data_IF_100135649436
#
_entry.id   IF_100135649436
#
_cell.length_a   1.000
_cell.length_b   1.000
_cell.length_c   1.000
_cell.angle_alpha   90.00
_cell.angle_beta   90.00
_cell.angle_gamma   90.00
#
_symmetry.space_group_name_H-M   'P 1'
#
loop_
_entity.id
_entity.type
_entity.pdbx_description
1 polymer ?
#
# COMPACT_ATOMS: atom_id res chain seq x y z
N UNK A 1 18.72 0.93 -15.30
CA UNK A 1 19.69 2.21 -15.46
C UNK A 1 20.07 2.03 -16.56
N UNK A 2 20.87 1.41 -17.64
CA UNK A 2 21.66 1.20 -18.71
C UNK A 2 21.02 1.51 -19.82
N UNK A 3 19.81 1.07 -20.06
CA UNK A 3 19.34 1.15 -21.67
C UNK A 3 19.11 2.45 -21.97
N UNK A 4 18.77 4.10 -21.27
CA UNK A 4 19.10 4.79 -21.26
C UNK A 4 20.48 5.53 -22.09
N UNK A 5 21.47 5.07 -21.59
CA UNK A 5 23.09 5.02 -22.13
C UNK A 5 22.99 4.44 -23.66
N UNK A 6 22.49 3.46 -23.81
CA UNK A 6 22.56 2.96 -25.26
C UNK A 6 21.42 3.11 -26.31
N UNK A 7 20.67 4.54 -25.86
CA UNK A 7 19.69 5.27 -26.99
C UNK A 7 20.46 6.51 -27.58
N UNK A 8 20.58 6.04 -28.66
CA UNK A 8 20.82 7.40 -29.84
C UNK A 8 20.61 8.81 -29.40
N UNK A 9 21.97 9.60 -29.47
CA UNK A 9 21.56 10.56 -28.93
C UNK A 9 20.45 11.51 -30.24
N UNK A 10 19.82 12.42 -28.88
CA UNK A 10 18.45 13.50 -29.90
C UNK A 10 19.20 14.29 -30.74
N UNK A 11 18.47 14.66 -31.60
CA UNK A 11 19.34 15.86 -32.32
C UNK A 11 18.98 17.41 -31.79
N UNK A 12 18.18 17.27 -30.92
CA UNK A 12 17.66 18.83 -30.73
C UNK A 12 16.88 18.38 -28.68
N UNK A 13 17.63 19.81 -28.24
CA UNK A 13 16.27 19.80 -27.38
C UNK A 13 16.03 21.55 -27.04
N UNK A 14 14.90 21.75 -26.68
CA UNK A 14 14.23 23.11 -26.50
C UNK A 14 14.46 23.39 -24.66
N UNK A 15 14.60 24.87 -24.87
CA UNK A 15 14.70 25.12 -23.31
C UNK A 15 13.65 25.57 -22.95
N UNK A 16 13.18 24.31 -21.61
CA UNK A 16 11.66 24.97 -20.85
C UNK A 16 11.78 25.79 -20.37
N UNK A 17 12.49 26.69 -20.13
CA UNK A 17 12.36 27.85 -19.40
C UNK A 17 12.46 27.92 -17.99
N UNK A 18 12.26 28.73 -17.21
CA UNK A 18 12.15 28.17 -15.77
C UNK A 18 10.79 27.87 -15.34
N UNK A 19 10.94 26.65 -14.73
CA UNK A 19 9.92 25.63 -14.55
C UNK A 19 9.36 26.67 -13.54
N UNK A 20 7.90 26.18 -13.09
CA UNK A 20 6.65 26.86 -12.43
C UNK A 20 6.87 26.05 -10.78
N UNK A 21 6.66 26.71 -9.92
CA UNK A 21 6.88 26.01 -8.26
C UNK A 21 5.58 24.61 -8.44
N UNK A 22 6.48 23.65 -8.34
CA UNK A 22 5.50 22.24 -8.30
C UNK A 22 5.73 21.70 -9.59
N UNK A 23 6.80 21.85 -10.47
CA UNK A 23 7.11 20.87 -11.44
C UNK A 23 8.29 20.24 -11.42
N UNK A 24 8.33 19.04 -11.18
CA UNK A 24 8.98 17.89 -11.44
C UNK A 24 9.85 17.55 -12.48
N UNK A 25 11.13 17.24 -12.89
CA UNK A 25 11.88 17.32 -13.68
C UNK A 25 11.85 15.63 -13.68
N UNK A 26 11.53 14.85 -14.84
CA UNK A 26 11.67 13.47 -14.85
C UNK A 26 13.36 13.36 -15.56
N UNK A 27 13.11 13.69 -17.03
CA UNK A 27 14.83 13.57 -17.88
C UNK A 27 15.41 15.22 -17.68
N UNK A 28 16.51 14.73 -17.73
CA UNK A 28 17.80 15.98 -18.27
C UNK A 28 18.27 15.50 -19.35
N UNK A 29 18.83 16.68 -20.47
CA UNK A 29 19.33 16.58 -21.16
C UNK A 29 20.71 16.96 -20.65
N UNK A 30 22.32 15.88 -21.02
CA UNK A 30 23.27 16.62 -20.96
C UNK A 30 23.57 17.59 -22.22
N UNK A 31 24.12 19.08 -22.03
CA UNK A 31 24.58 19.47 -22.62
C UNK A 31 26.18 20.37 -22.13
N UNK A 32 26.49 20.71 -23.15
CA UNK A 32 27.77 21.39 -22.88
C UNK A 32 27.67 22.75 -22.25
N UNK A 33 26.49 23.12 -21.80
CA UNK A 33 25.96 24.22 -21.09
C UNK A 33 26.16 23.94 -19.86
N UNK A 34 25.51 22.40 -19.78
CA UNK A 34 25.11 21.65 -18.05
C UNK A 34 23.75 20.93 -18.61
N UNK A 35 23.21 20.60 -17.39
CA UNK A 35 21.90 19.52 -17.63
C UNK A 35 20.73 20.82 -18.10
N UNK A 36 19.98 20.58 -18.57
CA UNK A 36 18.87 21.19 -18.97
C UNK A 36 17.83 20.32 -18.67
N UNK A 37 16.51 20.41 -17.88
CA UNK A 37 15.07 19.85 -18.36
C UNK A 37 14.91 19.43 -19.31
N UNK A 38 14.65 18.30 -19.41
CA UNK A 38 14.02 17.53 -20.90
C UNK A 38 12.53 16.86 -21.01
N UNK A 39 12.33 16.37 -19.89
CA UNK A 39 11.16 15.96 -19.55
C UNK A 39 10.51 16.17 -18.20
N UNK A 40 9.76 17.53 -18.52
CA UNK A 40 9.31 17.98 -17.12
C UNK A 40 7.23 17.40 -17.11
N UNK A 41 6.76 17.30 -15.58
CA UNK A 41 5.66 16.92 -15.43
C UNK A 41 5.03 18.04 -14.49
N UNK A 42 3.76 17.99 -14.31
CA UNK A 42 3.39 18.68 -13.18
C UNK A 42 1.78 18.43 -12.97
N UNK A 43 1.39 18.56 -11.99
CA UNK A 43 -0.03 18.39 -11.74
C UNK A 43 -0.86 20.07 -11.80
N UNK A 44 -1.81 19.93 -13.21
CA UNK A 44 -2.72 21.23 -13.25
C UNK A 44 -4.22 21.07 -13.03
N UNK A 45 -4.42 21.66 -12.02
CA UNK A 45 -6.34 21.05 -11.47
C UNK A 45 -6.67 20.16 -11.30
N UNK A 46 -7.28 19.41 -12.09
CA UNK A 46 -7.29 17.92 -11.66
C UNK A 46 -6.89 16.62 -12.61
N UNK A 47 -5.41 17.22 -13.55
CA UNK A 47 -4.79 16.12 -14.20
C UNK A 47 -3.46 16.40 -14.29
N UNK A 48 -2.62 15.41 -14.95
CA UNK A 48 -1.43 15.61 -15.21
C UNK A 48 -0.93 16.91 -16.81
N UNK A 49 -0.07 17.01 -16.62
CA UNK A 49 0.47 17.89 -17.98
C UNK A 49 2.45 17.41 -18.13
N UNK A 50 2.84 17.57 -19.29
CA UNK A 50 3.85 16.96 -19.45
C UNK A 50 4.67 17.71 -20.77
N UNK A 51 5.59 18.10 -20.55
CA UNK A 51 6.05 18.73 -21.38
C UNK A 51 7.66 18.22 -21.26
N UNK A 52 7.79 17.45 -22.72
CA UNK A 52 9.00 17.16 -23.42
C UNK A 52 9.68 17.94 -24.61
N UNK A 53 10.91 18.51 -23.68
CA UNK A 53 11.37 19.54 -24.72
C UNK A 53 12.43 19.33 -26.41
N UNK A 54 11.77 18.04 -27.02
CA UNK A 54 12.62 17.63 -28.16
C UNK A 54 11.34 17.63 -28.73
N UNK A 55 11.91 17.31 -30.61
CA UNK A 55 11.12 16.28 -31.53
C UNK A 55 11.76 15.68 -31.80
N UNK A 56 12.78 15.44 -31.33
CA UNK A 56 13.58 14.19 -32.07
C UNK A 56 13.66 12.85 -31.14
N UNK A 57 12.76 12.52 -31.16
CA UNK A 57 12.51 10.90 -30.25
C UNK A 57 12.64 10.05 -31.35
N UNK A 58 11.70 10.30 -32.60
CA UNK A 58 11.92 9.20 -34.09
C UNK A 58 13.21 8.79 -34.25
N UNK A 59 14.65 9.53 -34.06
CA UNK A 59 15.82 9.38 -34.28
C UNK A 59 16.38 7.76 -33.55
N UNK A 60 15.70 7.56 -32.24
CA UNK A 60 15.84 6.15 -31.57
C UNK A 60 15.24 5.10 -32.64
N UNK A 61 13.89 5.57 -33.29
CA UNK A 61 13.32 4.14 -34.11
C UNK A 61 14.64 4.09 -35.52
N UNK A 62 14.89 5.16 -35.98
CA UNK A 62 15.93 5.19 -37.37
C UNK A 62 17.01 4.33 -37.11
N UNK A 63 17.39 4.48 -36.00
CA UNK A 63 19.12 4.02 -35.44
C UNK A 63 18.97 2.45 -34.89
N UNK A 64 18.10 1.98 -34.00
CA UNK A 64 18.41 1.22 -33.75
C UNK A 64 17.44 -0.21 -34.55
N UNK A 65 17.44 -1.30 -33.87
CA UNK A 65 17.25 -2.54 -34.91
C UNK A 65 15.77 -2.09 -34.72
N UNK A 66 15.59 -3.07 -35.64
CA UNK A 66 13.66 -3.47 -36.15
C UNK A 66 12.84 -4.02 -34.35
N UNK A 67 13.89 -4.78 -33.94
CA UNK A 67 12.97 -5.24 -32.86
C UNK A 67 13.43 -4.46 -31.56
N UNK A 68 14.43 -3.63 -31.39
CA UNK A 68 14.11 -2.81 -30.33
C UNK A 68 12.47 -1.87 -30.49
N UNK A 69 12.11 -2.13 -29.09
CA UNK A 69 11.09 -1.18 -28.79
C UNK A 69 10.81 -0.03 -27.47
N UNK A 70 12.54 0.59 -27.14
CA UNK A 70 12.51 1.28 -26.67
C UNK A 70 12.33 2.67 -26.78
N UNK A 71 11.60 2.84 -28.13
CA UNK A 71 10.83 4.04 -28.54
C UNK A 71 9.20 3.99 -28.23
N UNK A 72 9.05 2.50 -29.02
CA UNK A 72 7.15 2.59 -28.22
C UNK A 72 6.63 2.13 -26.65
N UNK A 73 8.17 1.70 -26.25
CA UNK A 73 8.37 1.38 -24.43
C UNK A 73 8.02 3.08 -23.87
N UNK A 74 8.82 4.05 -24.46
CA UNK A 74 8.66 5.49 -24.01
C UNK A 74 7.52 5.79 -24.24
N UNK A 75 7.02 5.57 -25.45
CA UNK A 75 5.48 6.20 -25.38
C UNK A 75 4.56 5.78 -24.97
N UNK A 76 4.48 4.59 -24.49
CA UNK A 76 3.25 3.82 -24.52
C UNK A 76 3.40 4.12 -22.43
N UNK A 77 4.54 4.01 -21.79
CA UNK A 77 4.33 4.63 -20.29
C UNK A 77 4.10 6.31 -20.60
N UNK A 78 4.52 6.97 -21.18
CA UNK A 78 4.36 8.30 -21.53
C UNK A 78 2.72 8.96 -21.27
N UNK A 79 1.80 7.78 -22.36
CA UNK A 79 1.18 7.94 -22.51
C UNK A 79 -0.25 7.34 -21.46
N UNK A 80 0.75 6.42 -21.02
CA UNK A 80 -0.59 5.35 -19.57
C UNK A 80 -0.18 6.67 -18.59
N UNK A 81 1.13 7.29 -18.33
CA UNK A 81 1.51 8.45 -17.09
C UNK A 81 0.50 9.59 -17.22
N UNK A 82 0.47 9.71 -18.62
CA UNK A 82 -1.16 11.24 -18.71
C UNK A 82 -2.30 10.63 -18.56
N UNK A 83 -2.66 9.47 -18.23
CA UNK A 83 -4.11 9.11 -18.45
C UNK A 83 -3.99 8.34 -16.96
N UNK A 84 -3.51 7.69 -16.27
CA UNK A 84 -2.89 7.49 -14.92
C UNK A 84 -3.61 8.49 -14.45
N UNK A 85 -3.44 9.44 -13.80
CA UNK A 85 -3.81 10.76 -13.07
C UNK A 85 -5.40 11.57 -13.45
N UNK A 86 -6.33 10.48 -14.71
CA UNK A 86 -7.21 11.34 -15.25
C UNK A 86 -8.15 10.74 -14.00
N UNK A 87 -9.16 11.84 -13.46
CA UNK A 87 -10.10 10.85 -12.83
C UNK A 87 -11.03 9.96 -13.53
N UNK A 88 -11.40 8.90 -13.29
CA UNK A 88 -12.78 8.32 -13.67
C UNK A 88 -14.11 9.09 -13.89
N UNK A 89 -14.70 8.28 -14.79
CA UNK A 89 -16.17 9.38 -14.98
C UNK A 89 -17.00 9.31 -13.76
N UNK A 90 -16.45 7.81 -13.46
CA UNK A 90 -17.52 7.47 -11.77
C UNK A 90 -16.63 6.67 -11.15
N UNK A 91 -16.67 7.44 -9.81
CA UNK A 91 -15.93 7.51 -8.63
C UNK A 91 -16.82 7.07 -7.25
N UNK A 92 -16.38 6.00 -6.51
CA UNK A 92 -17.12 5.65 -5.55
C UNK A 92 -16.14 6.00 -4.41
N UNK A 93 -16.21 6.33 -3.22
CA UNK A 93 -15.55 6.64 -2.08
C UNK A 93 -16.30 6.57 -1.10
N UNK A 94 -15.74 6.05 0.25
CA UNK A 94 -16.18 6.15 1.57
C UNK A 94 -15.13 7.34 2.27
N UNK A 95 -16.06 8.41 2.97
CA UNK A 95 -15.18 9.30 3.69
C UNK A 95 -13.53 8.82 4.18
N UNK A 96 -13.79 7.66 4.89
CA UNK A 96 -12.62 7.09 5.81
C UNK A 96 -12.50 5.46 4.98
N UNK A 97 -11.46 4.88 4.77
CA UNK A 97 -11.04 3.81 4.04
C UNK A 97 -11.69 2.77 5.98
N UNK A 98 -11.71 3.10 6.92
CA UNK A 98 -12.05 1.65 8.14
C UNK A 98 -12.54 2.71 9.21
N UNK A 99 -13.47 2.18 9.73
CA UNK A 99 -14.26 2.60 10.36
C UNK A 99 -14.48 1.97 11.62
N UNK A 100 -13.68 1.98 12.93
CA UNK A 100 -14.06 1.38 14.36
C UNK A 100 -15.25 1.60 14.67
N UNK A 101 -16.11 2.18 15.88
CA UNK A 101 -16.74 2.18 16.15
C UNK A 101 -17.81 2.84 15.85
N UNK A 102 -17.72 3.86 14.32
CA UNK A 102 -18.60 4.71 13.43
C UNK A 102 -19.34 3.54 13.03
N UNK A 103 -21.32 3.52 13.03
CA UNK A 103 -21.60 2.67 12.18
C UNK A 103 -22.24 3.26 10.81
N UNK A 104 -22.27 4.92 11.17
CA UNK A 104 -22.76 5.72 9.85
C UNK A 104 -21.79 5.45 8.92
N UNK A 105 -21.52 5.14 7.76
CA UNK A 105 -20.68 4.98 7.12
C UNK A 105 -21.20 6.00 5.86
N UNK A 106 -20.66 7.17 5.41
CA UNK A 106 -20.49 7.99 4.56
C UNK A 106 -19.89 7.63 3.43
N UNK A 107 -20.77 7.69 1.92
CA UNK A 107 -20.08 7.33 0.64
C UNK A 107 -20.58 8.68 0.12
N UNK A 108 -19.65 8.83 -0.71
CA UNK A 108 -19.43 9.97 -1.92
C UNK A 108 -19.25 9.47 -3.38
N UNK A 109 -20.18 9.42 -4.57
CA UNK A 109 -19.88 9.42 -5.51
C UNK A 109 -19.98 10.59 -6.52
N UNK A 110 -19.00 10.50 -7.32
CA UNK A 110 -18.80 11.92 -8.61
C UNK A 110 -19.34 11.27 -9.94
N UNK A 111 -19.92 11.38 -10.61
CA UNK A 111 -20.70 11.19 -11.47
C UNK A 111 -20.21 12.55 -12.69
N UNK A 112 -19.58 12.18 -14.03
CA UNK A 112 -19.35 13.15 -15.02
C UNK A 112 -19.50 12.10 -16.06
N UNK A 113 -19.96 13.16 -17.14
CA UNK A 113 -20.34 12.57 -18.99
C UNK A 113 -19.28 12.50 -19.41
N UNK A 114 -19.66 12.40 -20.70
CA UNK A 114 -18.31 11.96 -21.78
C UNK A 114 -17.64 13.00 -22.05
N UNK A 115 -17.80 14.27 -21.87
CA UNK A 115 -16.97 15.43 -21.77
C UNK A 115 -16.48 15.96 -20.65
N UNK A 116 -16.58 14.88 -19.42
CA UNK A 116 -15.97 15.25 -18.33
C UNK A 116 -16.95 16.27 -17.02
N UNK A 117 -17.58 16.82 -17.82
CA UNK A 117 -18.75 17.50 -17.20
C UNK A 117 -19.99 16.92 -15.97
N UNK A 118 -20.17 17.78 -14.85
CA UNK A 118 -21.07 17.14 -14.18
C UNK A 118 -21.94 16.65 -14.18
N UNK A 119 -22.70 15.63 -13.81
CA UNK A 119 -24.03 15.30 -13.89
C UNK A 119 -24.96 14.79 -12.58
N UNK A 120 -25.93 15.95 -12.92
CA UNK A 120 -26.81 16.29 -11.30
C UNK A 120 -28.06 15.34 -11.67
N UNK A 121 -28.59 14.93 -12.84
CA UNK A 121 -29.82 14.52 -13.00
C UNK A 121 -29.67 12.90 -13.00
N UNK A 122 -28.66 12.28 -12.65
CA UNK A 122 -28.49 10.95 -12.60
C UNK A 122 -29.10 10.02 -11.63
N UNK A 123 -29.65 8.94 -11.49
CA UNK A 123 -30.36 8.24 -11.00
C UNK A 123 -29.09 7.30 -10.09
N UNK A 124 -28.76 7.22 -8.99
CA UNK A 124 -27.77 6.18 -8.73
C UNK A 124 -27.99 5.37 -7.51
N UNK A 125 -28.24 4.08 -8.27
CA UNK A 125 -28.10 3.37 -6.97
C UNK A 125 -27.17 2.62 -6.47
N UNK A 126 -26.98 2.63 -4.57
CA UNK A 126 -25.49 2.19 -4.63
C UNK A 126 -26.02 0.64 -3.52
N UNK A 127 -25.42 -0.28 -3.70
CA UNK A 127 -25.66 -1.68 -3.90
C UNK A 127 -24.41 -2.15 -2.57
N UNK A 128 -25.00 -2.07 -1.61
CA UNK A 128 -23.67 -2.67 0.03
C UNK A 128 -23.70 -4.36 -0.14
N UNK A 129 -22.82 -5.05 -0.30
CA UNK A 129 -22.62 -6.24 0.05
C UNK A 129 -21.72 -6.72 1.27
N UNK A 130 -22.21 -6.49 2.50
CA UNK A 130 -21.66 -6.86 3.57
C UNK A 130 -20.68 -8.17 3.57
N UNK A 131 -19.81 -8.21 3.63
CA UNK A 131 -19.09 -10.01 4.40
C UNK A 131 -20.03 -10.95 4.83
N UNK A 132 -20.16 -10.65 6.12
CA UNK A 132 -21.93 -10.85 7.01
C UNK A 132 -22.86 -10.10 7.14
N UNK A 133 -23.83 -11.09 6.25
CA UNK A 133 -25.47 -10.52 6.38
C UNK A 133 -25.74 -10.39 5.04
N UNK A 134 -27.09 -9.97 4.49
CA UNK A 134 -27.53 -10.31 3.30
C UNK A 134 -27.29 -8.72 2.75
N UNK A 135 -27.11 -8.01 1.12
CA UNK A 135 -27.03 -7.45 0.15
C UNK A 135 -27.82 -6.18 0.47
N UNK A 136 -27.93 -4.84 0.58
CA UNK A 136 -29.29 -4.10 0.56
C UNK A 136 -28.21 -3.20 -0.57
N UNK A 137 -29.61 -2.28 -1.18
CA UNK A 137 -29.68 -1.23 -1.83
C UNK A 137 -30.04 0.19 -1.43
N UNK A 138 -29.74 1.15 -1.71
CA UNK A 138 -29.73 2.70 -0.85
C UNK A 138 -29.92 3.24 -2.35
N UNK A 139 -30.56 4.47 -2.20
CA UNK A 139 -30.88 5.41 -3.40
C UNK A 139 -29.61 6.79 -2.92
N UNK A 140 -28.78 6.95 -3.50
CA UNK A 140 -27.65 8.18 -3.32
C UNK A 140 -28.19 9.23 -3.68
N UNK A 141 -28.35 10.44 -2.81
CA UNK A 141 -28.58 11.75 -2.83
C UNK A 141 -27.84 12.89 -3.68
N UNK A 142 -28.36 14.05 -4.36
CA UNK A 142 -27.50 14.59 -5.00
C UNK A 142 -26.99 15.82 -3.54
N UNK A 143 -25.80 16.27 -3.80
CA UNK A 143 -25.28 16.67 -2.74
C UNK A 143 -25.80 18.01 -2.33
N UNK A 144 -26.34 18.51 -3.52
CA UNK A 144 -27.12 20.00 -3.25
C UNK A 144 -26.14 21.20 -4.16
N UNK A 145 -24.73 20.73 -4.60
CA UNK A 145 -23.94 21.44 -4.92
C UNK A 145 -23.64 21.66 -6.16
N UNK A 146 -24.53 21.08 -6.94
CA UNK A 146 -24.84 20.43 -8.79
C UNK A 146 -23.46 20.42 -9.25
N UNK A 147 -22.66 20.04 -8.26
CA UNK A 147 -21.07 19.40 -9.01
C UNK A 147 -21.15 17.94 -9.08
N UNK A 148 -21.98 17.44 -10.02
CA UNK A 148 -22.02 16.10 -10.08
C UNK A 148 -21.72 14.72 -9.05
N UNK A 149 -21.97 15.40 -7.64
CA UNK A 149 -21.56 14.84 -6.09
C UNK A 149 -22.62 13.84 -6.11
N UNK A 150 -23.15 12.55 -5.66
CA UNK A 150 -23.74 11.98 -4.70
C UNK A 150 -23.30 11.75 -3.90
N UNK A 151 -24.25 11.72 -2.48
CA UNK A 151 -24.19 10.83 -1.06
C UNK A 151 -25.04 10.42 -0.29
N UNK A 152 -24.71 9.22 0.07
CA UNK A 152 -25.84 8.21 1.34
C UNK A 152 -24.68 8.12 2.00
N UNK A 153 -25.33 7.77 3.76
CA UNK A 153 -24.69 6.85 4.61
C UNK A 153 -25.71 5.89 5.19
N UNK A 154 -25.12 4.96 5.03
CA UNK A 154 -25.56 3.67 5.65
C UNK A 154 -25.05 3.18 7.02
N UNK A 155 -26.06 2.20 7.91
CA UNK A 155 -25.62 1.78 8.92
C UNK A 155 -25.03 0.16 8.85
N UNK A 156 -23.73 0.63 8.88
CA UNK A 156 -23.23 -0.97 9.11
C UNK A 156 -23.05 -1.53 10.23
N UNK A 157 -24.57 -2.13 10.53
CA UNK A 157 -24.32 -3.09 11.83
C UNK A 157 -23.39 -4.22 12.60
N UNK A 158 -22.43 -4.97 11.24
CA UNK A 158 -22.07 -5.68 11.78
C UNK A 158 -20.14 -6.00 11.35
N UNK A 159 -19.07 -5.56 12.35
CA UNK A 159 -18.12 -5.56 11.86
C UNK A 159 -17.47 -6.53 10.57
N UNK A 160 -16.75 -6.55 9.76
CA UNK A 160 -15.92 -6.69 8.35
C UNK A 160 -15.97 -5.68 7.47
N UNK A 161 -15.68 -6.27 6.03
CA UNK A 161 -15.82 -6.19 4.98
C UNK A 161 -16.84 -4.96 4.40
N UNK A 162 -17.09 -4.74 4.13
CA UNK A 162 -18.15 -4.23 2.89
C UNK A 162 -17.73 -3.56 1.57
N UNK A 163 -18.10 -4.49 0.90
CA UNK A 163 -18.33 -3.89 -0.85
C UNK A 163 -19.23 -3.16 -1.31
N UNK A 164 -19.14 -1.90 -1.82
CA UNK A 164 -20.24 -0.95 -2.31
C UNK A 164 -20.23 -0.64 -3.84
N UNK A 165 -21.10 -0.86 -4.38
CA UNK A 165 -20.99 -0.89 -5.77
C UNK A 165 -22.25 -0.08 -6.28
N UNK A 166 -22.02 1.06 -7.42
CA UNK A 166 -22.94 1.68 -7.63
C UNK A 166 -23.81 1.45 -9.32
N UNK A 167 -24.77 2.03 -9.74
CA UNK A 167 -24.93 2.02 -10.86
C UNK A 167 -25.84 3.28 -10.89
N UNK A 168 -25.22 3.84 -11.98
CA UNK A 168 -25.58 5.43 -12.51
C UNK A 168 -26.39 5.59 -13.66
N UNK A 169 -27.45 5.87 -13.72
CA UNK A 169 -28.40 5.71 -14.97
C UNK A 169 -28.76 7.36 -15.06
N UNK A 170 -28.89 8.24 -16.48
CA UNK A 170 -29.65 8.88 -16.99
C UNK A 170 -31.01 8.80 -17.69
N UNK A 171 -31.84 8.65 -17.27
CA UNK A 171 -33.04 7.85 -17.81
C UNK A 171 -32.62 6.10 -18.21
N UNK A 172 -32.76 6.30 -19.53
CA UNK A 172 -32.60 5.12 -19.86
C UNK A 172 -31.32 4.77 -19.95
N UNK A 173 -30.19 5.29 -20.38
CA UNK A 173 -28.68 5.46 -20.24
C UNK A 173 -27.93 5.02 -19.10
N UNK A 174 -27.21 3.57 -19.28
CA UNK A 174 -26.38 3.37 -17.98
C UNK A 174 -25.15 4.65 -18.47
N UNK A 175 -24.54 4.98 -17.31
CA UNK A 175 -23.42 6.02 -17.69
C UNK A 175 -22.38 5.86 -16.84
N UNK A 176 -22.13 4.13 -15.94
CA UNK A 176 -21.67 3.04 -15.56
C UNK A 176 -21.56 2.80 -14.26
N UNK A 177 -20.30 2.22 -14.01
CA UNK A 177 -20.55 1.24 -12.45
C UNK A 177 -19.02 1.59 -11.98
N UNK A 178 -18.90 1.53 -10.42
CA UNK A 178 -17.93 2.10 -10.00
C UNK A 178 -17.87 1.07 -8.17
N UNK A 179 -16.75 0.54 -7.64
CA UNK A 179 -17.19 0.01 -6.44
C UNK A 179 -15.72 0.34 -5.78
N UNK A 180 -16.06 0.47 -4.27
CA UNK A 180 -14.78 0.55 -3.32
C UNK A 180 -15.29 -0.44 -2.20
N UNK A 181 -14.54 -0.81 -1.18
CA UNK A 181 -14.32 -1.44 -0.15
C UNK A 181 -14.05 -0.39 1.20
N UNK A 182 -14.67 -0.79 1.99
CA UNK A 182 -14.60 -0.23 3.22
C UNK A 182 -14.00 -1.24 4.44
N UNK A 183 -13.99 -1.49 5.73
CA UNK A 183 -13.91 -1.99 6.85
C UNK A 183 -14.34 -1.44 7.72
N UNK A 184 -15.02 -2.21 8.23
CA UNK A 184 -15.78 -1.83 9.71
C UNK A 184 -14.98 -2.78 11.08
N UNK A 185 -14.25 -2.27 11.67
CA UNK A 185 -13.66 -2.98 12.91
C UNK A 185 -15.03 -2.58 14.10
N UNK A 186 -14.61 -3.78 15.17
CA UNK A 186 -14.98 -3.47 16.21
C UNK A 186 -13.58 -2.66 16.84
N UNK A 187 -13.63 -1.31 17.27
CA UNK A 187 -13.21 -1.14 18.86
C UNK A 187 -12.30 -1.74 19.39
N UNK A 188 -11.21 -2.39 19.80
CA UNK A 188 -10.63 -3.17 20.80
C UNK A 188 -10.38 -1.58 21.52
N UNK A 189 -10.66 -1.21 22.66
CA UNK A 189 -10.00 -0.41 23.09
C UNK A 189 -8.82 -0.38 23.45
N UNK A 190 -8.21 -1.34 23.31
CA UNK A 190 -6.40 -1.14 23.17
C UNK A 190 -5.91 -0.14 22.58
N UNK A 191 -6.08 0.61 21.62
CA UNK A 191 -5.78 1.45 20.96
C UNK A 191 -5.98 3.27 21.47
N UNK A 192 -6.51 2.86 22.11
CA UNK A 192 -6.98 4.24 22.57
C UNK A 192 -6.47 4.67 24.45
N UNK A 193 -5.80 3.21 24.81
CA UNK A 193 -4.75 3.69 26.45
C UNK A 193 -3.77 4.06 25.90
N UNK A 194 -3.02 5.11 25.38
CA UNK A 194 -1.89 5.71 25.58
C UNK A 194 -1.73 6.02 26.91
N UNK A 195 -2.25 6.09 28.22
CA UNK A 195 -2.32 6.21 28.96
C UNK A 195 -1.96 4.85 30.06
N UNK A 196 -1.18 5.40 30.60
CA UNK A 196 -0.28 4.14 32.11
C UNK A 196 -1.08 3.80 32.56
N UNK A 197 -1.64 2.34 32.73
CA UNK A 197 -3.02 2.15 33.44
C UNK A 197 -1.94 1.53 35.09
N UNK A 198 -1.50 2.34 35.89
CA UNK A 198 -0.63 2.52 37.18
C UNK A 198 -1.65 1.16 37.70
N UNK A 199 -2.74 1.37 38.02
CA UNK A 199 -3.32 -0.09 38.87
C UNK A 199 -2.44 -1.04 38.78
N UNK A 200 -3.18 -1.56 37.54
CA UNK A 200 -2.40 -2.70 36.96
C UNK A 200 -0.95 -3.11 36.81
N UNK A 201 -0.09 -2.04 36.57
CA UNK A 201 1.20 -2.48 36.40
C UNK A 201 1.35 -2.96 38.18
N UNK A 202 0.74 -1.95 38.82
CA UNK A 202 1.11 -1.82 40.53
C UNK A 202 0.73 -3.10 40.88
N UNK A 203 -0.25 -3.69 40.49
CA UNK A 203 -0.72 -5.52 40.65
C UNK A 203 0.09 -6.72 40.37
N UNK A 204 0.32 -6.21 39.05
CA UNK A 204 1.30 -7.54 38.77
C UNK A 204 2.49 -7.42 39.40
N UNK A 205 3.18 -6.25 40.02
CA UNK A 205 4.44 -6.16 40.59
C UNK A 205 4.07 -6.62 41.85
N UNK A 206 3.35 -6.60 42.76
CA UNK A 206 2.62 -7.17 43.72
C UNK A 206 2.34 -8.76 43.54
N UNK A 207 2.23 -9.03 42.90
CA UNK A 207 1.69 -10.40 42.55
C UNK A 207 2.96 -11.10 42.01
N UNK A 208 3.99 -10.27 41.29
CA UNK A 208 5.28 -11.14 40.81
C UNK A 208 6.79 -10.92 42.11
N UNK A 209 6.38 -10.19 43.04
CA UNK A 209 7.26 -9.95 43.59
C UNK A 209 8.26 -9.11 43.65
N UNK A 210 7.71 -8.01 42.35
CA UNK A 210 8.60 -6.80 41.87
C UNK A 210 7.99 -5.61 42.26
N UNK A 211 8.36 -4.69 42.42
CA UNK A 211 8.28 -3.20 42.70
C UNK A 211 7.72 -1.87 42.02
N UNK A 212 6.79 -1.50 41.50
CA UNK A 212 6.61 -0.32 40.59
C UNK A 212 7.28 0.83 40.47
N UNK A 213 7.64 1.69 40.28
CA UNK A 213 8.73 2.78 40.15
C UNK A 213 7.84 4.06 39.67
N UNK A 214 8.03 4.70 39.88
CA UNK A 214 7.78 6.48 39.40
C UNK A 214 9.08 6.64 38.92
N UNK A 215 8.85 8.06 37.83
CA UNK A 215 9.69 9.10 37.28
C UNK A 215 10.81 9.26 38.36
N UNK A 216 9.94 9.63 38.99
CA UNK A 216 10.55 10.63 40.76
C UNK A 216 11.46 9.28 41.57
N UNK A 217 11.53 8.23 41.47
CA UNK A 217 12.09 7.48 42.34
C UNK A 217 12.90 6.70 41.58
N UNK A 218 13.35 7.13 40.13
CA UNK A 218 14.29 5.98 39.35
C UNK A 218 15.95 6.14 39.82
N UNK A 219 15.93 7.38 40.88
CA UNK A 219 17.61 7.06 41.87
C UNK A 219 17.90 5.47 42.13
N UNK A 220 16.51 4.97 42.80
CA UNK A 220 16.83 4.16 43.66
C UNK A 220 16.41 2.73 42.90
N UNK A 221 16.09 2.85 41.36
CA UNK A 221 15.91 1.53 40.28
C UNK A 221 16.91 0.76 40.14
N UNK A 222 18.32 1.54 40.50
CA UNK A 222 19.77 1.04 39.79
C UNK A 222 20.21 -0.19 41.50
N UNK A 223 20.07 0.54 42.20
CA UNK A 223 19.88 -0.11 43.81
C UNK A 223 18.96 -1.25 43.99
N UNK A 224 18.04 -1.47 44.16
CA UNK A 224 16.98 -2.10 43.41
C UNK A 224 16.49 -3.70 42.69
N UNK A 225 17.86 -3.15 41.63
CA UNK A 225 17.96 -4.10 41.08
C UNK A 225 18.87 -5.65 41.80
N UNK A 226 18.76 -6.47 42.68
CA UNK A 226 19.12 -7.23 43.44
C UNK A 226 20.60 -7.65 42.33
N UNK A 227 21.70 -7.34 42.52
CA UNK A 227 22.65 -8.41 41.19
C UNK A 227 22.83 -9.71 41.55
N UNK A 228 21.53 -9.95 40.47
CA UNK A 228 20.37 -11.55 40.68
C UNK A 228 21.32 -12.10 39.79
N UNK A 229 22.34 -13.42 40.18
CA UNK A 229 22.57 -14.46 38.81
C UNK A 229 21.21 -15.13 39.74
N UNK A 230 20.18 -14.77 39.22
CA UNK A 230 18.78 -15.78 39.07
C UNK A 230 18.81 -15.42 37.56
N UNK A 231 19.18 -16.84 37.02
CA UNK A 231 19.18 -17.19 35.71
C UNK A 231 17.75 -16.70 35.19
N UNK A 232 18.13 -15.91 33.84
CA UNK A 232 17.03 -16.21 32.42
C UNK A 232 17.44 -17.88 32.55
N UNK A 233 16.40 -18.03 32.60
CA UNK A 233 15.88 -19.74 32.30
C UNK A 233 15.75 -19.21 30.91
N UNK A 234 17.42 -18.99 30.48
CA UNK A 234 16.67 -19.49 29.18
C UNK A 234 16.50 -20.94 28.84
N UNK A 235 15.75 -21.15 27.82
CA UNK A 235 14.93 -22.44 28.19
C UNK A 235 15.94 -22.89 26.27
N UNK A 236 17.11 -23.05 26.89
CA UNK A 236 18.37 -23.54 25.42
C UNK A 236 17.54 -25.21 25.05
N UNK A 237 17.11 -25.27 24.68
CA UNK A 237 15.99 -26.22 23.75
C UNK A 237 17.58 -26.48 22.81
N UNK A 238 18.32 -27.49 23.48
CA UNK A 238 19.47 -28.08 22.90
C UNK A 238 18.89 -29.42 21.96
N UNK A 239 18.52 -29.27 20.86
CA UNK A 239 18.06 -29.89 19.71
C UNK A 239 18.86 -31.18 20.01
N UNK A 240 18.45 -32.16 20.36
CA UNK A 240 19.49 -33.67 20.46
C UNK A 240 20.09 -34.25 19.79
N UNK A 241 19.36 -33.76 17.93
CA UNK A 241 19.81 -33.70 16.87
C UNK A 241 21.06 -33.57 16.61
N UNK A 242 21.60 -32.36 17.17
CA UNK A 242 23.02 -31.55 17.04
C UNK A 242 24.06 -31.90 18.41
N UNK A 243 23.53 -32.71 19.21
CA UNK A 243 24.62 -33.49 20.11
C UNK A 243 25.88 -34.10 19.37
N UNK A 244 27.12 -34.22 19.35
CA UNK A 244 28.07 -34.62 19.06
C UNK A 244 27.97 -36.22 19.21
N UNK A 245 27.66 -36.45 20.54
CA UNK A 245 26.98 -37.59 20.98
C UNK A 245 26.28 -38.67 20.17
N UNK A 246 25.55 -38.41 19.45
CA UNK A 246 24.15 -38.58 18.57
C UNK A 246 24.90 -39.24 16.75
N UNK A 247 25.75 -38.14 16.67
CA UNK A 247 26.67 -38.68 15.23
C UNK A 247 27.64 -39.69 15.56
N UNK A 248 28.20 -39.46 16.62
CA UNK A 248 29.59 -40.71 17.07
C UNK A 248 28.26 -41.85 17.25
N UNK A 249 27.03 -42.24 18.33
CA UNK A 249 26.57 -43.59 18.57
C UNK A 249 26.05 -43.93 17.29
N UNK A 250 25.41 -43.27 15.80
CA UNK A 250 25.50 -43.01 14.68
C UNK A 250 26.40 -44.06 13.97
N UNK A 251 27.37 -43.17 14.16
CA UNK A 251 28.59 -43.99 13.27
C UNK A 251 29.01 -45.27 14.11
N UNK A 252 29.40 -45.17 15.28
CA UNK A 252 29.60 -46.68 15.97
C UNK A 252 28.94 -47.82 15.58
N UNK A 253 26.97 -47.31 15.22
CA UNK A 253 26.76 -48.45 14.87
C UNK A 253 26.90 -48.85 13.16
N UNK A 254 26.79 -47.77 12.70
CA UNK A 254 27.55 -48.04 11.18
C UNK A 254 28.80 -48.92 10.47
N UNK A 255 29.76 -48.47 12.15
CA UNK A 255 30.84 -49.23 12.01
C UNK A 255 30.33 -50.51 12.26
N UNK A 256 29.56 -50.75 13.37
CA UNK A 256 29.24 -52.39 13.63
C UNK A 256 28.78 -53.19 12.64
N UNK A 257 27.63 -52.62 11.90
CA UNK A 257 26.73 -52.94 10.60
C UNK A 257 28.01 -53.56 9.53
N UNK A 258 29.00 -52.13 9.50
CA UNK A 258 30.16 -53.03 8.24
C UNK A 258 30.57 -53.95 8.60
N UNK A 259 31.85 -53.99 10.00
CA UNK A 259 32.44 -55.38 11.06
C UNK A 259 31.74 -56.49 10.72
N UNK A 260 30.48 -56.00 11.16
CA UNK A 260 29.43 -57.28 11.18
C UNK A 260 29.54 -58.01 9.83
N UNK A 261 28.96 -57.39 8.79
CA UNK A 261 29.31 -57.55 7.33
C UNK A 261 30.25 -58.26 6.98
N UNK A 262 31.31 -57.66 7.09
CA UNK A 262 32.99 -58.21 7.22
C UNK A 262 33.17 -59.09 7.47
N UNK A 263 32.37 -59.84 8.66
CA UNK A 263 33.01 -60.83 10.01
C UNK A 263 31.86 -62.03 9.21
N UNK A 264 31.10 -61.42 8.89
CA UNK A 264 29.87 -62.59 8.20
C UNK A 264 30.13 -62.99 6.60
N UNK A 265 31.12 -62.33 6.15
CA UNK A 265 31.59 -62.80 4.49
C UNK A 265 30.23 -63.27 3.59
N UNK A 266 29.13 -62.19 3.70
CA UNK A 266 28.45 -62.03 1.93
C UNK A 266 28.67 -60.27 1.27
N UNK A 267 29.70 -60.12 0.94
CA UNK A 267 29.90 -59.32 -0.62
C UNK A 267 29.42 -60.03 -1.00
#
# INVERSE_FOLDING_TARGET
>A
SDRWRNLPPLADYQNLGELKPGAIVLLDAATSRGRTPLLAWQHYGRGATFVLGTASTQRWQMHLPPQDQSHETFWRQLLHALVAHTPPRLSLASEHPTYDDERGVRFEAEIRDARFEPVNDAQVELMISPEHGSPFSQSMQPSGQNDGRYVATIDAATPGIYRASIVARRGQDELGRAFTHVVRTQGVVEHFATYQHRAVLERIAQMTGGRYWTLDELDGLAAAIPYSKAGVIERLTLDLWNLPIVFLVLLALKLAEWAIRLRWGRL
#
